data_IF_052034568453
#
_entry.id   IF_052034568453
#
_cell.length_a   1.000
_cell.length_b   1.000
_cell.length_c   1.000
_cell.angle_alpha   90.00
_cell.angle_beta   90.00
_cell.angle_gamma   90.00
#
_symmetry.space_group_name_H-M   'P 1'
#
loop_
_entity.id
_entity.type
_entity.pdbx_description
1 polymer ?
#
# COMPACT_ATOMS: atom_id res chain seq x y z
N UNK A 1 -11.59 15.58 8.21
CA UNK A 1 -10.96 13.80 8.40
C UNK A 1 -11.94 13.33 6.77
N UNK A 2 -11.25 12.27 6.28
CA UNK A 2 -11.71 11.68 5.83
C UNK A 2 -12.46 9.70 6.14
N UNK A 3 -13.44 9.56 5.67
CA UNK A 3 -14.29 8.45 6.45
C UNK A 3 -14.68 7.69 5.66
N UNK A 4 -14.33 6.10 5.41
CA UNK A 4 -14.41 5.06 4.31
C UNK A 4 -14.99 3.93 4.88
N UNK A 5 -16.32 3.46 4.52
CA UNK A 5 -17.10 2.65 4.94
C UNK A 5 -17.35 1.75 4.36
N UNK A 6 -16.29 0.36 4.77
CA UNK A 6 -16.91 -1.15 3.89
C UNK A 6 -17.27 -1.64 4.35
N UNK A 7 -18.23 -1.95 3.11
CA UNK A 7 -18.95 -3.16 3.48
C UNK A 7 -19.32 -4.05 2.04
N UNK A 8 -20.53 -4.46 2.39
CA UNK A 8 -20.44 -6.27 1.21
C UNK A 8 -20.48 -7.41 1.94
N UNK A 9 -20.95 -8.16 0.76
CA UNK A 9 -21.49 -9.80 0.70
C UNK A 9 -20.40 -10.16 1.63
N UNK A 10 -20.90 -11.35 2.10
CA UNK A 10 -19.33 -11.56 3.19
C UNK A 10 -18.82 -12.93 2.28
N UNK A 11 -17.51 -12.95 2.33
CA UNK A 11 -16.28 -13.36 1.40
C UNK A 11 -16.44 -13.15 0.33
N UNK A 12 -16.77 -11.56 -0.09
CA UNK A 12 -16.61 -10.50 -0.76
C UNK A 12 -14.93 -10.18 -1.32
N UNK A 13 -14.42 -10.36 0.07
CA UNK A 13 -12.95 -9.76 0.04
C UNK A 13 -12.84 -8.06 0.68
N UNK A 14 -13.73 -8.05 1.62
CA UNK A 14 -13.66 -6.84 2.82
C UNK A 14 -12.07 -6.91 3.44
N UNK A 15 -12.37 -8.07 3.80
CA UNK A 15 -10.65 -8.19 4.41
C UNK A 15 -9.38 -7.79 3.67
N UNK A 16 -9.35 -8.12 2.65
CA UNK A 16 -8.25 -7.18 1.09
C UNK A 16 -8.54 -5.45 1.31
N UNK A 17 -9.77 -5.49 1.13
CA UNK A 17 -9.92 -3.74 1.22
C UNK A 17 -9.43 -3.21 2.44
N UNK A 18 -9.48 -3.43 3.66
CA UNK A 18 -9.02 -3.53 4.66
C UNK A 18 -7.69 -3.33 4.80
N UNK A 19 -7.03 -4.04 4.69
CA UNK A 19 -5.61 -4.17 4.32
C UNK A 19 -4.84 -3.17 3.41
N UNK A 20 -5.10 -3.13 1.93
CA UNK A 20 -5.29 -2.23 0.67
C UNK A 20 -5.37 -0.42 1.65
N UNK A 21 -6.54 -0.29 2.50
CA UNK A 21 -6.70 0.99 2.77
C UNK A 21 -5.64 1.39 3.98
N UNK A 22 -4.98 -0.12 4.71
CA UNK A 22 -4.12 0.49 5.73
C UNK A 22 -2.86 0.95 4.98
N UNK A 23 -2.52 -0.11 4.12
CA UNK A 23 -1.15 0.27 3.17
C UNK A 23 -1.32 2.23 2.58
N UNK A 24 -2.52 1.90 2.26
CA UNK A 24 -2.62 3.28 1.32
C UNK A 24 -2.56 4.58 2.81
N UNK A 25 -2.47 4.42 4.03
CA UNK A 25 -2.28 5.16 5.27
C UNK A 25 -3.72 5.79 6.05
N UNK A 26 -4.94 4.60 5.82
CA UNK A 26 -6.39 4.79 6.76
C UNK A 26 -6.25 3.83 8.12
N UNK A 27 -6.19 4.80 9.01
CA UNK A 27 -6.61 4.20 10.28
C UNK A 27 -7.72 3.14 10.04
N UNK A 28 -7.94 1.45 10.42
CA UNK A 28 -8.76 0.37 9.44
C UNK A 28 -9.25 -0.21 10.91
N UNK A 29 -10.65 0.06 11.06
CA UNK A 29 -11.29 -0.88 11.80
C UNK A 29 -11.72 -2.03 11.76
N UNK A 30 -11.74 -2.92 11.96
CA UNK A 30 -12.64 -4.53 11.74
C UNK A 30 -13.79 -4.50 12.41
N UNK A 31 -14.95 -4.58 12.01
CA UNK A 31 -15.94 -5.32 12.48
C UNK A 31 -16.51 -4.40 13.98
N UNK A 32 -16.46 -3.04 13.41
CA UNK A 32 -17.01 -2.04 14.63
C UNK A 32 -18.49 -2.14 14.37
N UNK A 33 -19.16 -2.44 16.12
CA UNK A 33 -20.35 -1.98 15.78
C UNK A 33 -21.30 -0.67 15.59
N UNK A 34 -22.08 -0.56 14.59
CA UNK A 34 -22.68 0.45 13.95
C UNK A 34 -23.04 1.68 15.01
N UNK A 35 -23.54 1.28 16.71
CA UNK A 35 -23.89 2.37 17.34
C UNK A 35 -22.79 2.66 17.98
N UNK A 36 -21.31 2.19 17.70
CA UNK A 36 -20.32 3.46 18.19
C UNK A 36 -19.34 3.97 17.26
N UNK A 37 -19.90 4.04 16.01
CA UNK A 37 -19.18 4.52 14.93
C UNK A 37 -19.26 6.05 15.37
N UNK A 38 -20.14 6.75 15.67
CA UNK A 38 -20.27 7.75 15.97
C UNK A 38 -19.45 8.71 17.44
N UNK A 39 -19.27 7.50 18.00
CA UNK A 39 -18.59 7.95 19.24
C UNK A 39 -17.18 8.07 19.07
N UNK A 40 -16.76 7.21 18.28
CA UNK A 40 -15.08 7.12 17.75
C UNK A 40 -14.71 8.03 16.88
N UNK A 41 -15.51 8.46 15.86
CA UNK A 41 -15.61 9.85 15.11
C UNK A 41 -15.31 10.95 15.79
N UNK A 42 -15.99 11.34 17.28
CA UNK A 42 -16.27 12.07 18.42
C UNK A 42 -14.76 12.14 18.83
N UNK A 43 -14.41 10.98 19.41
CA UNK A 43 -13.34 11.25 19.78
C UNK A 43 -11.92 11.18 18.73
N UNK A 44 -12.37 11.08 17.79
CA UNK A 44 -10.86 11.39 16.46
C UNK A 44 -11.17 12.57 16.57
N UNK A 45 -12.17 13.48 16.22
CA UNK A 45 -12.23 14.85 16.28
C UNK A 45 -11.65 15.90 17.77
N UNK A 46 -11.94 15.07 18.74
CA UNK A 46 -11.50 15.57 19.71
C UNK A 46 -9.69 15.29 20.02
N UNK A 47 -9.48 14.37 19.58
CA UNK A 47 -7.88 13.88 19.40
C UNK A 47 -6.57 14.78 18.96
N UNK A 48 -7.39 16.24 18.54
CA UNK A 48 -6.34 17.07 18.19
C UNK A 48 -5.84 17.35 16.12
N UNK A 49 -6.82 15.84 15.31
CA UNK A 49 -6.44 15.89 14.27
C UNK A 49 -5.74 14.76 13.12
N UNK A 50 -4.98 14.26 14.66
CA UNK A 50 -3.31 13.09 14.32
C UNK A 50 -4.40 12.15 13.50
N UNK A 51 -5.93 11.29 13.00
CA UNK A 51 -6.40 10.59 12.25
C UNK A 51 -7.21 11.39 11.72
N UNK A 52 -6.44 11.93 10.58
CA UNK A 52 -7.05 12.46 8.90
C UNK A 52 -7.81 11.52 8.45
N UNK A 53 -7.30 10.17 8.62
CA UNK A 53 -7.93 9.42 7.18
C UNK A 53 -8.40 7.93 7.78
N UNK A 54 -9.57 7.49 7.93
CA UNK A 54 -10.03 6.20 8.93
C UNK A 54 -10.73 5.21 8.31
N UNK A 55 -11.09 3.99 7.82
CA UNK A 55 -11.80 3.08 7.45
C UNK A 55 -12.34 2.15 8.34
N UNK A 56 -13.28 1.95 7.85
CA UNK A 56 -14.02 0.86 8.61
C UNK A 56 -14.99 0.06 8.56
N UNK A 57 -14.42 -0.92 8.40
CA UNK A 57 -15.23 -2.45 7.66
C UNK A 57 -16.90 -2.70 8.56
N UNK A 58 -17.81 -2.64 8.12
CA UNK A 58 -19.10 -3.37 8.33
C UNK A 58 -19.08 -4.46 8.31
N UNK A 59 -19.67 -5.89 8.83
CA UNK A 59 -20.09 -6.94 8.75
C UNK A 59 -21.55 -7.52 9.42
N UNK A 60 -22.10 -7.98 8.52
CA UNK A 60 -23.17 -8.47 9.35
C UNK A 60 -23.29 -9.80 9.72
N UNK A 61 -22.83 -9.80 11.17
CA UNK A 61 -22.42 -11.29 12.41
C UNK A 61 -23.84 -11.09 13.03
N UNK A 62 -24.59 -10.31 13.02
CA UNK A 62 -25.80 -10.70 13.94
C UNK A 62 -27.06 -9.68 13.39
N UNK A 63 -28.31 -10.24 13.38
CA UNK A 63 -29.96 -10.15 12.32
C UNK A 63 -30.27 -8.47 12.54
N UNK A 64 -29.93 -8.34 13.94
CA UNK A 64 -31.05 -6.88 13.97
C UNK A 64 -29.88 -5.68 13.41
N UNK A 65 -28.52 -6.06 13.08
CA UNK A 65 -27.72 -4.85 12.91
C UNK A 65 -27.28 -4.52 11.51
N UNK A 66 -28.27 -4.31 10.67
CA UNK A 66 -28.71 -4.24 8.98
C UNK A 66 -29.68 -2.74 9.59
N UNK A 67 -30.47 -2.93 9.98
CA UNK A 67 -31.14 -1.21 9.97
C UNK A 67 -30.69 -0.30 11.36
N UNK A 68 -29.97 -0.68 12.15
CA UNK A 68 -28.78 0.07 12.89
C UNK A 68 -27.73 0.40 11.63
N UNK A 69 -26.76 -0.46 10.65
CA UNK A 69 -25.92 -0.06 9.59
C UNK A 69 -26.53 1.12 8.95
N UNK A 70 -27.62 0.99 8.40
CA UNK A 70 -28.93 1.93 7.56
C UNK A 70 -28.90 3.33 8.33
N UNK A 71 -29.15 3.20 9.85
CA UNK A 71 -29.81 4.04 10.36
C UNK A 71 -28.51 5.21 10.38
N UNK A 72 -27.30 4.40 11.22
CA UNK A 72 -26.11 4.97 11.57
C UNK A 72 -25.69 5.57 9.84
N UNK A 73 -25.29 4.95 9.17
CA UNK A 73 -24.98 5.60 7.79
C UNK A 73 -25.62 6.89 7.17
N UNK A 74 -26.98 6.91 7.33
CA UNK A 74 -27.78 7.96 6.85
C UNK A 74 -27.87 9.15 7.93
N UNK A 75 -27.32 9.16 8.89
CA UNK A 75 -26.90 10.07 10.34
C UNK A 75 -25.83 10.62 10.20
N UNK A 76 -24.86 9.88 10.05
CA UNK A 76 -23.21 10.18 9.56
C UNK A 76 -23.06 11.09 7.58
N UNK A 77 -24.00 10.56 7.00
CA UNK A 77 -24.32 11.22 5.36
C UNK A 77 -24.68 12.52 5.92
N UNK A 78 -25.45 13.01 6.78
CA UNK A 78 -26.09 14.19 6.90
C UNK A 78 -25.27 15.10 8.06
N UNK A 79 -24.62 14.37 8.41
CA UNK A 79 -23.56 15.15 9.19
C UNK A 79 -22.16 15.60 8.67
N UNK A 80 -21.47 14.83 7.81
CA UNK A 80 -20.42 14.85 6.86
C UNK A 80 -20.70 14.23 5.41
N UNK A 81 -21.24 15.05 4.45
CA UNK A 81 -21.86 14.63 3.43
C UNK A 81 -20.77 14.33 2.49
N UNK A 82 -19.61 15.08 2.34
CA UNK A 82 -18.38 15.09 1.69
C UNK A 82 -16.97 14.24 1.72
N UNK A 83 -17.17 14.44 3.31
CA UNK A 83 -16.07 13.15 3.99
C UNK A 83 -16.77 11.93 4.13
N UNK A 84 -17.28 11.50 4.15
CA UNK A 84 -18.13 9.75 4.08
C UNK A 84 -18.12 9.26 2.61
N UNK A 85 -17.53 8.04 2.52
CA UNK A 85 -17.44 7.53 1.13
C UNK A 85 -17.71 5.68 1.56
N UNK A 86 -18.93 5.43 1.10
CA UNK A 86 -19.33 4.10 1.46
C UNK A 86 -18.75 3.21 0.30
N UNK A 87 -17.92 2.09 0.20
CA UNK A 87 -17.73 1.15 -0.82
C UNK A 87 -18.41 -0.33 -0.83
N UNK A 88 -18.91 -0.55 -1.09
CA UNK A 88 -19.82 -1.82 -1.56
C UNK A 88 -19.04 -2.70 -2.09
N UNK A 89 -19.04 -3.90 -2.01
CA UNK A 89 -18.23 -4.95 -2.87
C UNK A 89 -19.23 -5.93 -2.73
N UNK A 90 -19.20 -6.31 -3.74
CA UNK A 90 -20.46 -7.67 -4.51
C UNK A 90 -19.75 -8.45 -4.93
N UNK A 91 -20.01 -9.80 -5.03
CA UNK A 91 -19.80 -10.94 -5.79
C UNK A 91 -20.87 -12.24 -6.03
N UNK A 92 -20.70 -12.61 -7.22
CA UNK A 92 -22.00 -13.65 -7.78
C UNK A 92 -21.92 -14.40 -6.68
N UNK A 93 -23.14 -15.39 -6.27
CA UNK A 93 -23.42 -16.16 -5.53
C UNK A 93 -22.47 -17.41 -5.82
N UNK A 94 -22.28 -18.14 -7.11
CA UNK A 94 -21.63 -18.76 -7.25
C UNK A 94 -20.27 -19.17 -7.24
N UNK A 95 -19.59 -17.66 -7.31
CA UNK A 95 -18.26 -17.40 -6.60
C UNK A 95 -18.28 -17.10 -5.18
N UNK A 96 -18.94 -16.57 -4.52
CA UNK A 96 -18.87 -16.94 -2.87
C UNK A 96 -19.00 -18.53 -2.37
N UNK A 97 -19.75 -19.29 -2.89
CA UNK A 97 -19.77 -20.58 -2.66
C UNK A 97 -18.49 -21.08 -3.28
N UNK A 98 -18.26 -20.83 -3.78
CA UNK A 98 -16.74 -21.39 -4.42
C UNK A 98 -15.74 -20.74 -3.49
N UNK A 99 -15.65 -20.02 -2.75
CA UNK A 99 -14.51 -18.84 -1.99
C UNK A 99 -14.72 -19.92 -0.68
N UNK A 100 -15.86 -19.84 -0.14
CA UNK A 100 -16.38 -20.31 0.93
C UNK A 100 -16.07 -22.18 0.92
N UNK A 101 -16.33 -23.01 0.22
CA UNK A 101 -15.29 -24.29 -0.04
C UNK A 101 -14.00 -24.30 0.07
N UNK A 102 -13.11 -23.08 -0.19
CA UNK A 102 -12.15 -22.73 -0.64
C UNK A 102 -11.20 -22.48 0.76
N UNK A 103 -11.64 -21.39 1.14
CA UNK A 103 -10.89 -21.31 2.48
C UNK A 103 -11.89 -21.72 3.68
N UNK A 104 -12.71 -22.52 3.39
CA UNK A 104 -13.45 -23.47 4.80
C UNK A 104 -13.95 -22.70 5.72
N UNK A 105 -13.94 -21.41 5.87
CA UNK A 105 -14.69 -20.20 6.79
C UNK A 105 -16.85 -20.81 6.67
N UNK A 106 -17.01 -20.33 7.87
CA UNK A 106 -18.17 -20.33 8.39
C UNK A 106 -18.62 -19.11 7.69
N UNK A 107 -20.18 -19.21 7.40
CA UNK A 107 -21.17 -17.75 6.83
C UNK A 107 -21.55 -17.73 8.07
N UNK A 108 -21.65 -15.93 8.49
CA UNK A 108 -21.95 -15.78 9.67
C UNK A 108 -23.60 -16.13 9.85
N UNK A 109 -24.45 -15.58 8.62
CA UNK A 109 -25.86 -16.08 8.65
C UNK A 109 -26.34 -18.18 8.70
N UNK A 110 -25.40 -18.97 8.47
CA UNK A 110 -25.26 -20.21 8.50
C UNK A 110 -26.13 -20.89 9.42
N UNK A 111 -26.06 -20.50 10.79
CA UNK A 111 -26.74 -20.98 11.70
C UNK A 111 -28.10 -21.22 11.48
N UNK A 112 -28.36 -19.62 10.74
CA UNK A 112 -29.77 -19.40 10.89
C UNK A 112 -30.59 -19.42 9.29
N UNK A 113 -29.90 -20.87 8.57
CA UNK A 113 -30.23 -21.37 7.31
C UNK A 113 -30.19 -22.34 7.25
N UNK A 114 -30.81 -23.45 6.28
CA UNK A 114 -30.50 -24.47 6.09
C UNK A 114 -29.28 -25.15 5.08
N UNK A 115 -29.19 -24.47 4.47
CA UNK A 115 -28.26 -23.92 3.59
C UNK A 115 -27.32 -22.43 3.47
N UNK A 116 -25.79 -23.00 2.98
CA UNK A 116 -25.09 -21.66 2.58
C UNK A 116 -25.44 -20.79 1.48
N UNK A 117 -26.17 -21.63 0.49
CA UNK A 117 -26.84 -20.99 -1.05
C UNK A 117 -27.89 -20.02 -0.09
N UNK A 118 -29.16 -20.51 1.05
CA UNK A 118 -29.99 -20.01 1.11
C UNK A 118 -29.41 -18.64 1.98
N UNK A 119 -28.44 -18.60 2.91
CA UNK A 119 -27.42 -17.80 3.33
C UNK A 119 -26.61 -16.75 2.87
N UNK A 120 -26.37 -17.06 1.69
CA UNK A 120 -25.62 -15.98 0.82
C UNK A 120 -26.64 -15.37 0.04
N UNK A 121 -27.87 -15.58 -0.15
CA UNK A 121 -29.03 -15.11 -0.67
C UNK A 121 -29.97 -14.16 0.48
N UNK A 122 -30.21 -14.47 1.98
CA UNK A 122 -30.87 -13.76 2.55
C UNK A 122 -30.19 -12.95 2.88
N UNK A 123 -28.39 -12.99 3.07
CA UNK A 123 -27.64 -11.53 3.59
C UNK A 123 -28.07 -10.71 2.11
N UNK A 124 -27.71 -11.06 0.92
CA UNK A 124 -27.94 -10.33 -0.51
C UNK A 124 -29.46 -9.36 -0.11
N UNK A 125 -30.32 -9.96 0.24
CA UNK A 125 -31.66 -9.12 0.44
C UNK A 125 -31.35 -8.42 1.77
N UNK A 126 -30.81 -8.41 2.38
CA UNK A 126 -31.08 -7.66 3.39
C UNK A 126 -29.82 -6.51 3.15
N UNK A 127 -28.85 -6.80 2.24
CA UNK A 127 -27.95 -5.76 1.84
C UNK A 127 -28.80 -5.25 0.89
N UNK A 128 -29.36 -5.55 0.13
CA UNK A 128 -29.96 -4.58 -0.95
C UNK A 128 -30.56 -3.06 -1.12
N UNK A 129 -31.03 -3.03 0.91
CA UNK A 129 -31.35 -1.12 0.70
C UNK A 129 -29.85 -0.37 0.79
N UNK A 130 -28.60 -1.07 1.38
CA UNK A 130 -27.66 -0.06 1.59
C UNK A 130 -27.27 0.08 0.11
N UNK A 131 -27.66 -0.61 -0.73
CA UNK A 131 -26.82 -0.13 -2.53
C UNK A 131 -27.17 1.67 -3.09
N UNK A 132 -28.26 1.32 -2.44
CA UNK A 132 -28.69 3.27 -2.13
C UNK A 132 -28.06 4.32 -1.51
N UNK A 133 -27.33 4.09 -0.52
CA UNK A 133 -25.82 4.76 0.19
C UNK A 133 -24.90 4.28 0.16
N UNK A 134 -24.64 3.99 -1.66
CA UNK A 134 -23.31 3.34 -2.08
C UNK A 134 -22.57 4.62 -2.99
N UNK A 135 -20.74 4.84 -2.32
CA UNK A 135 -20.64 5.75 -3.46
C UNK A 135 -19.97 5.08 -4.36
N UNK A 136 -18.78 3.94 -3.99
CA UNK A 136 -18.11 3.02 -4.98
C UNK A 136 -18.50 1.63 -4.50
N UNK A 137 -18.85 1.09 -5.82
CA UNK A 137 -19.04 -0.17 -6.00
C UNK A 137 -18.44 -0.83 -6.63
N UNK A 138 -17.93 -2.31 -6.23
CA UNK A 138 -16.55 -3.01 -6.88
C UNK A 138 -17.42 -4.75 -6.56
N UNK A 139 -16.90 -5.05 -8.22
CA UNK A 139 -17.46 -6.18 -8.41
C UNK A 139 -16.46 -7.50 -8.46
N UNK A 140 -16.06 -8.16 -7.66
CA UNK A 140 -15.13 -8.48 -7.22
C UNK A 140 -15.33 -10.01 -7.66
N UNK A 141 -16.25 -10.79 -8.55
CA UNK A 141 -16.45 -12.19 -8.70
C UNK A 141 -14.74 -12.79 -9.85
N UNK A 142 -14.33 -12.19 -10.52
CA UNK A 142 -13.29 -11.86 -11.73
C UNK A 142 -12.10 -11.25 -11.16
N UNK A 143 -12.18 -10.51 -10.08
CA UNK A 143 -10.45 -10.14 -9.26
C UNK A 143 -10.06 -11.07 -8.56
N UNK A 144 -8.64 -11.28 -9.06
CA UNK A 144 -7.66 -11.62 -7.85
C UNK A 144 -7.53 -10.29 -6.76
N UNK A 145 -7.15 -10.81 -5.86
CA UNK A 145 -6.48 -10.09 -4.78
C UNK A 145 -5.84 -8.90 -4.75
N UNK A 146 -4.95 -9.23 -5.53
CA UNK A 146 -4.16 -8.41 -6.08
C UNK A 146 -4.76 -6.87 -7.03
N UNK A 147 -5.48 -7.29 -8.10
CA UNK A 147 -6.41 -7.07 -8.73
C UNK A 147 -7.53 -6.00 -8.39
N UNK A 148 -8.31 -6.65 -6.86
CA UNK A 148 -9.26 -5.84 -6.33
C UNK A 148 -8.32 -4.80 -5.30
N UNK A 149 -7.30 -4.86 -5.23
CA UNK A 149 -5.81 -3.88 -4.01
C UNK A 149 -5.71 -3.19 -5.26
N UNK A 150 -5.55 -2.84 -6.42
CA UNK A 150 -5.24 -2.09 -7.39
C UNK A 150 -6.58 -0.95 -7.86
N UNK A 151 -8.15 -1.79 -8.17
CA UNK A 151 -9.09 -1.37 -7.69
C UNK A 151 -9.21 -0.08 -7.25
N UNK A 152 -9.17 -1.01 -5.13
CA UNK A 152 -9.17 0.11 -4.11
C UNK A 152 -8.30 1.02 -4.39
N UNK A 153 -6.80 1.25 -4.44
CA UNK A 153 -5.77 1.87 -5.08
C UNK A 153 -6.00 3.17 -6.00
N UNK A 154 -6.89 2.59 -6.67
CA UNK A 154 -7.38 3.88 -8.09
C UNK A 154 -8.79 4.50 -7.44
N UNK A 155 -9.09 4.37 -6.88
CA UNK A 155 -10.37 4.88 -6.29
C UNK A 155 -10.07 6.17 -4.82
N UNK A 156 -8.91 5.74 -4.07
CA UNK A 156 -8.41 6.58 -2.84
C UNK A 156 -7.41 7.11 -3.11
N UNK A 157 -6.38 7.12 -4.16
CA UNK A 157 -5.28 7.88 -4.70
C UNK A 157 -5.41 8.54 -5.30
N UNK A 158 -4.87 10.06 -5.54
CA UNK A 158 -4.98 10.80 -6.63
C UNK A 158 -3.83 10.71 -7.50
N UNK A 159 -2.97 9.87 -6.87
CA UNK A 159 -2.06 8.99 -8.29
C UNK A 159 -1.77 7.80 -7.69
N UNK A 160 -1.42 7.06 -9.31
CA UNK A 160 -0.84 5.49 -9.02
C UNK A 160 0.00 5.23 -8.21
N UNK A 161 1.29 6.55 -8.27
CA UNK A 161 2.17 6.33 -7.71
C UNK A 161 2.55 6.84 -6.09
N UNK A 162 1.36 6.97 -5.62
CA UNK A 162 1.22 7.17 -4.31
C UNK A 162 0.55 5.73 -3.52
N UNK A 163 1.03 4.96 -4.27
CA UNK A 163 -0.08 3.32 -3.67
C UNK A 163 1.58 2.40 -3.38
N UNK A 164 2.71 3.15 -3.08
CA UNK A 164 4.08 1.65 -3.53
C UNK A 164 4.96 2.91 -2.74
N UNK A 165 5.51 2.69 -1.57
CA UNK A 165 6.70 3.03 -0.94
C UNK A 165 8.16 2.70 -1.98
N UNK A 166 8.67 3.29 -2.50
CA UNK A 166 10.45 2.94 -2.36
C UNK A 166 11.29 3.20 -2.08
N UNK A 167 11.77 2.15 -1.44
CA UNK A 167 12.81 2.70 -0.57
C UNK A 167 14.17 2.29 -1.26
N UNK A 168 15.00 3.09 -1.66
CA UNK A 168 16.42 3.50 -2.26
C UNK A 168 17.53 2.93 -1.60
N UNK A 169 17.92 2.40 -1.05
CA UNK A 169 19.21 2.30 -0.45
C UNK A 169 20.38 1.45 -1.08
N UNK A 170 21.39 2.11 -0.17
CA UNK A 170 23.34 1.93 -0.46
C UNK A 170 23.60 0.88 0.74
N UNK A 171 24.93 0.35 0.15
CA UNK A 171 25.27 -0.74 1.15
C UNK A 171 26.28 -1.41 0.45
N UNK A 172 27.38 -1.80 1.47
CA UNK A 172 28.58 -2.55 1.37
C UNK A 172 28.67 -3.84 1.46
N UNK A 173 28.93 -4.27 0.53
CA UNK A 173 29.19 -5.90 0.06
C UNK A 173 30.00 -6.75 1.16
N UNK A 174 31.01 -5.94 1.58
CA UNK A 174 31.79 -6.39 2.88
C UNK A 174 30.66 -6.57 4.36
N UNK A 175 29.78 -5.98 4.20
CA UNK A 175 28.78 -6.12 5.65
C UNK A 175 27.53 -6.99 5.09
N UNK A 176 27.44 -7.71 3.93
CA UNK A 176 26.81 -8.74 3.46
C UNK A 176 25.63 -7.70 2.91
N UNK A 177 24.35 -8.43 1.75
CA UNK A 177 23.00 -7.51 1.06
C UNK A 177 22.36 -7.73 2.17
N UNK A 178 21.39 -6.51 1.98
CA UNK A 178 20.09 -6.59 2.94
C UNK A 178 19.36 -7.56 2.59
N UNK A 179 18.75 -8.58 3.88
CA UNK A 179 17.31 -9.50 3.32
C UNK A 179 16.49 -8.63 2.98
N UNK A 180 16.30 -7.10 3.39
CA UNK A 180 14.97 -6.56 2.56
C UNK A 180 15.06 -6.16 1.36
N UNK A 181 16.01 -6.74 0.40
CA UNK A 181 16.42 -6.24 -1.12
C UNK A 181 15.22 -6.98 -1.73
N UNK A 182 14.42 -6.21 -2.74
CA UNK A 182 14.07 -6.75 -3.88
C UNK A 182 15.19 -6.94 -5.24
N UNK A 183 15.55 -5.69 -5.20
CA UNK A 183 16.13 -5.28 -6.35
C UNK A 183 17.79 -5.12 -6.12
N UNK A 184 18.32 -5.56 -6.38
CA UNK A 184 20.18 -5.13 -6.19
C UNK A 184 21.14 -4.93 -7.23
N UNK A 185 21.46 -3.93 -7.29
CA UNK A 185 22.64 -3.65 -8.35
C UNK A 185 23.85 -3.40 -7.84
N UNK A 186 24.62 -3.94 -8.38
CA UNK A 186 26.12 -4.39 -8.19
C UNK A 186 26.89 -2.89 -8.76
N UNK A 187 27.41 -1.89 -8.17
CA UNK A 187 28.20 -1.20 -8.88
C UNK A 187 29.94 -0.84 -8.52
N UNK A 188 30.60 -2.24 -8.46
CA UNK A 188 31.64 -2.25 -8.08
C UNK A 188 32.22 -2.49 -9.20
N UNK A 189 31.86 -2.59 -10.60
CA UNK A 189 32.71 -2.41 -11.83
C UNK A 189 33.55 -0.92 -11.67
N UNK A 190 32.47 0.11 -11.23
CA UNK A 190 32.82 1.44 -12.07
C UNK A 190 34.21 1.54 -10.72
N UNK A 191 34.78 2.85 -11.60
CA UNK A 191 36.30 3.56 -11.27
C UNK A 191 36.00 3.81 -9.41
N UNK A 192 37.06 3.50 -8.82
CA UNK A 192 36.74 3.75 -7.43
C UNK A 192 37.73 4.56 -6.52
N UNK A 193 36.78 5.75 -5.96
CA UNK A 193 37.32 6.78 -5.61
C UNK A 193 38.02 6.76 -3.86
N UNK A 194 37.84 5.74 -3.43
CA UNK A 194 38.78 5.25 -2.51
C UNK A 194 40.48 5.44 -2.32
N UNK A 195 40.59 4.96 -4.02
CA UNK A 195 41.67 5.19 -4.42
C UNK A 195 42.77 6.57 -4.23
N UNK A 196 41.93 8.02 -4.09
CA UNK A 196 42.15 9.38 -4.08
C UNK A 196 41.80 9.65 -2.95
N UNK A 197 42.89 9.91 -2.17
CA UNK A 197 43.21 10.55 -0.94
C UNK A 197 42.10 11.37 -0.14
N UNK A 198 41.44 12.79 -1.37
CA UNK A 198 41.12 13.81 -1.50
C UNK A 198 39.15 13.17 -1.44
N UNK A 199 39.21 12.36 -1.77
CA UNK A 199 37.80 12.03 -1.63
C UNK A 199 37.47 10.65 -1.23
N UNK A 200 38.64 9.83 -0.29
CA UNK A 200 38.90 8.62 0.61
C UNK A 200 37.87 9.18 1.92
N UNK A 201 37.64 10.22 2.42
CA UNK A 201 37.15 10.64 3.35
C UNK A 201 35.94 11.04 2.97
N UNK A 202 35.28 11.17 2.25
CA UNK A 202 33.65 12.25 2.18
C UNK A 202 33.09 10.68 1.57
N UNK A 203 31.77 11.11 1.28
CA UNK A 203 31.03 10.13 0.92
C UNK A 203 29.81 10.24 0.11
N UNK A 204 29.44 9.66 -0.83
CA UNK A 204 28.72 9.58 -2.14
C UNK A 204 27.26 10.66 -2.09
N UNK A 205 27.02 11.13 -0.88
CA UNK A 205 26.16 12.52 -1.06
C UNK A 205 27.08 13.38 -0.91
N UNK A 206 27.89 13.94 -1.33
CA UNK A 206 28.86 14.76 -1.39
C UNK A 206 29.69 15.21 -2.91
N UNK A 207 29.10 16.21 -3.59
CA UNK A 207 29.78 16.50 -4.85
C UNK A 207 30.92 16.20 -4.78
N UNK A 208 31.81 16.35 -4.60
CA UNK A 208 32.87 15.54 -5.12
C UNK A 208 33.29 14.46 -5.20
N UNK A 209 32.61 13.76 -4.19
CA UNK A 209 32.75 11.77 -4.95
C UNK A 209 31.57 12.00 -6.19
N UNK A 210 30.51 12.60 -5.74
CA UNK A 210 29.86 12.44 -7.02
C UNK A 210 29.89 12.65 -8.12
N UNK A 211 30.77 13.86 -8.55
CA UNK A 211 31.60 14.49 -9.95
C UNK A 211 32.34 13.21 -10.23
N UNK A 212 33.14 12.65 -9.22
CA UNK A 212 34.19 11.90 -9.85
C UNK A 212 33.53 10.55 -9.99
N UNK A 213 32.47 10.09 -9.46
CA UNK A 213 31.64 8.42 -9.95
C UNK A 213 31.40 9.26 -11.14
N UNK A 214 30.47 10.47 -11.45
CA UNK A 214 29.64 10.88 -12.63
C UNK A 214 30.87 11.16 -13.88
N UNK A 215 31.89 11.79 -13.83
CA UNK A 215 32.68 12.12 -14.93
C UNK A 215 33.03 10.87 -15.84
N UNK A 216 32.71 9.40 -15.48
CA UNK A 216 32.66 9.11 -16.35
C UNK A 216 31.88 8.15 -17.32
N UNK A 217 31.96 7.90 -18.47
CA UNK A 217 30.95 7.65 -19.62
C UNK A 217 30.19 6.34 -19.23
N UNK A 218 31.05 5.50 -18.92
CA UNK A 218 30.31 4.08 -18.12
C UNK A 218 29.22 4.23 -16.90
N UNK A 219 29.81 5.21 -15.75
CA UNK A 219 29.04 5.31 -14.95
C UNK A 219 27.88 6.37 -15.15
N UNK A 220 27.55 6.95 -16.13
CA UNK A 220 26.47 7.71 -17.32
C UNK A 220 25.68 6.77 -17.70
N UNK A 221 26.48 5.57 -18.24
CA UNK A 221 25.64 4.92 -19.24
C UNK A 221 25.08 4.06 -18.15
N UNK A 222 25.22 3.28 -17.35
CA UNK A 222 24.61 2.75 -16.29
C UNK A 222 23.42 3.57 -15.51
N UNK A 223 23.51 4.35 -14.99
CA UNK A 223 22.73 5.24 -14.59
C UNK A 223 21.44 5.52 -15.50
N UNK A 224 21.72 5.77 -16.45
CA UNK A 224 20.60 5.89 -17.78
C UNK A 224 20.39 4.37 -18.07
N UNK A 225 20.94 2.91 -17.91
CA UNK A 225 19.92 1.74 -18.03
C UNK A 225 19.22 1.41 -16.91
N UNK A 226 19.50 2.01 -15.44
CA UNK A 226 18.95 1.91 -13.85
C UNK A 226 17.63 1.96 -14.09
N UNK A 227 17.93 4.07 -14.52
CA UNK A 227 16.59 4.77 -14.19
C UNK A 227 15.46 3.90 -15.76
N UNK A 228 16.16 3.88 -16.94
CA UNK A 228 15.37 3.43 -17.98
C UNK A 228 14.49 1.80 -17.09
N UNK A 229 15.22 1.20 -16.85
CA UNK A 229 14.85 -0.25 -15.75
C UNK A 229 13.72 0.00 -14.94
N UNK A 230 13.92 0.90 -13.91
CA UNK A 230 13.18 1.43 -12.83
C UNK A 230 11.82 2.03 -13.92
N UNK A 231 11.61 3.00 -15.13
CA UNK A 231 10.58 3.42 -15.55
C UNK A 231 9.54 2.11 -15.85
N UNK A 232 10.02 0.80 -16.20
CA UNK A 232 9.57 -0.09 -17.16
C UNK A 232 9.09 -0.97 -15.59
N UNK A 233 9.74 -1.13 -14.88
CA UNK A 233 9.64 -1.80 -13.71
C UNK A 233 8.48 -1.29 -12.55
N UNK A 234 8.76 -0.45 -12.07
CA UNK A 234 7.57 0.43 -11.63
C UNK A 234 6.19 0.15 -11.18
N UNK A 235 5.62 0.90 -12.51
CA UNK A 235 4.07 0.10 -13.03
C UNK A 235 4.16 -1.51 -12.75
N UNK A 236 4.76 -1.98 -13.76
CA UNK A 236 4.96 -3.52 -13.25
C UNK A 236 4.57 -4.25 -11.68
N UNK A 237 5.40 -3.50 -10.46
CA UNK A 237 5.03 -3.97 -9.54
C UNK A 237 4.07 -3.34 -8.45
N UNK A 238 3.65 -1.89 -9.16
CA UNK A 238 2.55 -1.89 -8.46
C UNK A 238 1.25 -2.59 -9.24
N UNK A 239 0.81 -2.56 -10.55
CA UNK A 239 -0.17 -3.42 -10.77
C UNK A 239 0.11 -5.07 -10.12
N UNK A 240 0.92 -5.74 -9.85
CA UNK A 240 0.91 -6.28 -8.67
C UNK A 240 0.47 -6.28 -7.50
N UNK A 241 0.52 -5.21 -7.07
CA UNK A 241 -0.40 -5.07 -5.76
C UNK A 241 0.55 -4.71 -4.60
N UNK A 242 2.34 -4.78 -5.02
CA UNK A 242 3.48 -4.51 -3.84
C UNK A 242 3.11 -3.00 -3.36
N UNK A 243 2.91 -2.85 -2.23
CA UNK A 243 2.99 -1.85 -1.43
C UNK A 243 4.62 -0.99 -0.53
N UNK A 244 5.16 -2.03 -1.06
CA UNK A 244 6.81 -1.43 -0.72
C UNK A 244 7.94 -2.02 -1.35
N UNK A 245 8.83 -1.12 -2.45
CA UNK A 245 9.87 -1.86 -3.66
C UNK A 245 11.15 -1.48 -2.52
N UNK A 246 12.25 -2.03 -2.63
CA UNK A 246 13.27 -2.05 -1.89
C UNK A 246 14.51 -2.29 -3.13
N UNK A 247 15.02 -0.65 -3.52
CA UNK A 247 16.31 -1.05 -5.00
C UNK A 247 17.50 -1.11 -3.95
N UNK A 248 18.64 -1.58 -4.04
CA UNK A 248 19.34 -1.66 -3.01
C UNK A 248 20.96 -1.07 -3.97
N UNK A 249 21.77 -0.50 -4.01
CA UNK A 249 23.02 0.07 -4.45
C UNK A 249 23.95 -0.92 -3.93
N UNK A 250 25.23 -1.68 -4.36
CA UNK A 250 26.02 -2.49 -3.87
C UNK A 250 27.31 -1.85 -4.00
N UNK A 251 28.10 -1.77 -3.04
CA UNK A 251 29.98 -1.13 -3.68
C UNK A 251 30.66 -2.16 -2.49
N UNK A 252 31.77 -1.66 -2.50
CA UNK A 252 32.73 -3.10 -1.50
C UNK A 252 32.65 -2.33 0.03
N UNK A 253 32.53 -1.32 0.19
CA UNK A 253 32.54 -0.47 1.55
C UNK A 253 31.21 -0.01 1.73
N UNK A 254 30.27 0.08 0.90
CA UNK A 254 28.85 1.31 1.54
C UNK A 254 29.11 2.67 1.17
N UNK A 255 29.97 3.45 0.79
CA UNK A 255 30.55 4.99 1.04
C UNK A 255 30.46 5.74 0.03
N UNK A 256 30.87 5.40 -0.93
CA UNK A 256 31.33 6.08 -2.18
C UNK A 256 29.89 5.72 -3.61
N UNK A 257 30.34 5.06 -4.58
CA UNK A 257 29.39 4.68 -5.76
C UNK A 257 27.88 4.09 -5.38
N UNK A 258 27.82 3.28 -4.13
CA UNK A 258 26.70 2.55 -4.00
C UNK A 258 25.79 4.39 -3.39
N UNK A 259 26.34 5.10 -2.89
CA UNK A 259 25.44 5.82 -2.07
C UNK A 259 25.01 7.16 -3.28
N UNK A 260 26.20 7.33 -4.21
CA UNK A 260 25.75 8.30 -5.33
C UNK A 260 24.58 7.38 -6.37
N UNK A 261 24.82 6.35 -6.16
CA UNK A 261 23.85 5.97 -7.05
C UNK A 261 22.71 5.79 -6.66
N UNK A 262 22.64 5.65 -5.45
CA UNK A 262 21.20 5.60 -4.52
C UNK A 262 20.90 7.04 -4.81
N UNK A 263 21.38 7.99 -4.45
CA UNK A 263 21.10 9.52 -4.31
C UNK A 263 20.05 9.75 -5.48
N UNK A 264 21.43 9.28 -6.81
CA UNK A 264 20.73 9.83 -8.32
C UNK A 264 19.85 9.46 -8.39
N UNK A 265 19.42 7.50 -8.38
CA UNK A 265 18.04 7.24 -8.66
C UNK A 265 17.11 7.22 -7.72
N UNK A 266 17.13 7.93 -6.47
CA UNK A 266 16.12 8.02 -5.55
C UNK A 266 15.90 9.51 -5.83
N UNK A 267 16.31 10.62 -6.12
CA UNK A 267 15.98 11.88 -6.93
C UNK A 267 15.10 11.48 -7.73
N UNK A 268 15.67 10.69 -8.82
CA UNK A 268 14.95 10.83 -10.50
C UNK A 268 13.82 10.08 -10.43
N UNK A 269 13.62 8.88 -9.46
CA UNK A 269 12.36 8.53 -8.70
C UNK A 269 11.37 9.41 -8.28
N UNK A 270 11.99 10.75 -7.23
CA UNK A 270 10.68 11.57 -6.93
C UNK A 270 10.35 12.33 -8.06
N UNK A 271 11.50 12.95 -8.69
CA UNK A 271 10.77 13.58 -9.99
C UNK A 271 9.84 12.87 -10.31
N UNK A 272 9.78 11.53 -10.87
CA UNK A 272 8.25 10.76 -11.47
C UNK A 272 7.31 10.89 -10.59
N UNK A 273 7.23 11.36 -9.09
CA UNK A 273 6.38 10.95 -8.57
C UNK A 273 6.27 10.24 -7.55
N UNK A 274 7.15 9.33 -7.47
CA UNK A 274 7.21 8.23 -6.97
C UNK A 274 7.15 8.65 -5.06
N UNK A 275 6.65 7.93 -4.28
CA UNK A 275 7.09 8.05 -2.64
C UNK A 275 8.26 7.33 -2.67
N UNK A 276 9.53 8.18 -2.14
CA UNK A 276 10.77 7.77 -2.32
C UNK A 276 11.56 7.74 -1.29
N UNK A 277 11.80 6.74 -0.39
CA UNK A 277 12.95 7.07 1.46
C UNK A 277 14.00 6.51 0.87
N UNK A 278 15.46 7.44 0.68
CA UNK A 278 16.50 7.05 0.89
C UNK A 278 17.32 6.45 2.50
N UNK A 279 17.84 6.01 1.93
CA UNK A 279 18.76 5.19 3.30
C UNK A 279 20.17 4.61 3.13
N UNK A 280 20.87 5.15 3.91
CA UNK A 280 22.39 5.18 3.74
C UNK A 280 22.61 3.58 4.80
N UNK A 281 22.85 3.03 4.99
CA UNK A 281 23.51 1.73 5.71
C UNK A 281 24.57 1.44 6.25
N UNK A 282 25.70 1.94 5.52
CA UNK A 282 26.95 1.76 5.79
C UNK A 282 27.87 2.60 5.84
N UNK A 283 26.95 3.99 5.27
CA UNK A 283 28.06 5.04 5.13
C UNK A 283 28.53 5.88 6.58
N UNK A 284 28.06 5.29 7.50
CA UNK A 284 29.25 6.02 8.69
C UNK A 284 30.38 4.53 9.17
N UNK A 285 30.20 3.16 8.13
CA UNK A 285 31.14 2.18 8.98
C UNK A 285 32.33 2.31 8.29
N UNK A 286 33.29 2.31 9.08
CA UNK A 286 34.47 2.74 8.70
C UNK A 286 35.33 4.42 9.33
N UNK A 287 34.82 4.77 9.90
CA UNK A 287 35.02 6.23 10.29
C UNK A 287 36.08 5.86 11.47
N UNK A 288 36.78 4.87 11.76
CA UNK A 288 37.13 4.19 12.88
C UNK A 288 38.15 3.60 12.67
#
# INVERSE_FOLDING_TARGET
MQLVIVTGMSGSGKSTVMKVMEDIGYYCIDNLPPILIEKFIELCKQSGGNLNKVAIALDIRTGDMFSEIYHTLRELRSEMPEQLKVVFLETADDILLKRYKETRRRHPLFDTCNSLEEAIQLERERLQPLRSMVDYYIETSHLSTAQLGVEVRNLFLENETDSMLVKVMSFGYKYGISTESDVVFDVRCLPNPFYIPELKHHTGCEICVRDYVMQFEQSQQLLTKITDLMEFLLPLYIAEGKSQLVIAFGCTGGKHRSVTFAELVGDFLREKGYRVHKLHRDITKGNH
#
